data_IF_876020752335
#
_entry.id   IF_876020752335
#
_cell.length_a   1.000
_cell.length_b   1.000
_cell.length_c   1.000
_cell.angle_alpha   90.00
_cell.angle_beta   90.00
_cell.angle_gamma   90.00
#
_symmetry.space_group_name_H-M   'P 1'
#
loop_
_entity.id
_entity.type
_entity.pdbx_description
1 polymer ?
#
# COMPACT_ATOMS: atom_id res chain seq x y z
N UNK A 1 8.57 23.84 17.92
CA UNK A 1 9.01 23.77 16.52
C UNK A 1 8.12 23.28 15.61
N UNK A 2 7.89 24.32 14.96
CA UNK A 2 6.74 24.30 13.96
C UNK A 2 8.55 24.17 12.55
N UNK A 3 8.06 22.33 12.30
CA UNK A 3 8.86 22.25 11.12
C UNK A 3 8.51 23.06 10.14
N UNK A 4 9.16 24.05 9.56
CA UNK A 4 9.03 24.21 8.11
C UNK A 4 9.10 23.18 7.48
N UNK A 5 8.37 23.09 6.52
CA UNK A 5 8.19 21.63 5.96
C UNK A 5 8.68 22.36 4.68
N UNK A 6 9.91 21.66 4.20
CA UNK A 6 10.31 22.34 2.49
C UNK A 6 8.96 21.00 1.58
N UNK A 7 8.25 21.32 1.54
CA UNK A 7 7.03 20.95 0.62
C UNK A 7 7.86 20.12 -0.48
N UNK A 8 8.86 19.09 -0.43
CA UNK A 8 8.93 18.50 -1.60
C UNK A 8 7.71 17.91 -2.28
N UNK A 9 7.30 18.53 -3.72
CA UNK A 9 6.23 18.10 -4.47
C UNK A 9 7.07 16.99 -5.03
N UNK A 10 6.19 15.94 -4.36
CA UNK A 10 6.40 14.30 -4.63
C UNK A 10 5.29 13.98 -5.68
N UNK A 11 5.98 14.33 -6.99
CA UNK A 11 4.27 13.97 -7.30
C UNK A 11 3.99 12.45 -7.73
N UNK A 12 3.14 11.68 -6.88
CA UNK A 12 3.21 10.52 -6.88
C UNK A 12 1.76 10.46 -8.47
N UNK A 13 2.41 9.06 -9.16
CA UNK A 13 1.20 8.77 -10.09
C UNK A 13 -0.25 9.39 -9.70
N UNK A 14 -1.10 9.10 -10.16
CA UNK A 14 -2.49 9.25 -10.22
C UNK A 14 -2.76 7.68 -9.35
N UNK A 15 -2.39 6.73 -9.49
CA UNK A 15 -2.80 5.24 -9.17
C UNK A 15 -2.29 5.38 -7.60
N UNK A 16 -0.73 5.94 -7.65
CA UNK A 16 -0.36 5.46 -6.20
C UNK A 16 -0.76 6.95 -5.39
N UNK A 17 -1.31 7.79 -5.74
CA UNK A 17 -2.15 8.75 -4.80
C UNK A 17 -3.51 8.52 -4.52
N UNK A 18 -3.88 7.57 -5.36
CA UNK A 18 -5.36 6.81 -5.60
C UNK A 18 -5.28 5.66 -4.22
N UNK A 19 -4.01 4.93 -3.95
CA UNK A 19 -3.48 4.03 -3.13
C UNK A 19 -3.49 4.95 -1.33
N UNK A 20 -2.85 5.84 -1.68
CA UNK A 20 -2.58 7.08 -0.54
C UNK A 20 -3.55 7.20 0.16
N UNK A 21 -4.69 7.88 -1.14
CA UNK A 21 -5.50 8.66 0.00
C UNK A 21 -6.79 7.14 0.34
N UNK A 22 -6.98 6.20 0.02
CA UNK A 22 -7.13 4.85 0.31
C UNK A 22 -7.00 4.55 1.86
N UNK A 23 -5.61 4.61 2.09
CA UNK A 23 -4.48 4.10 3.01
C UNK A 23 -5.05 5.14 3.86
N UNK A 24 -5.17 6.23 4.03
CA UNK A 24 -5.64 7.34 4.45
C UNK A 24 -6.89 7.42 4.94
N UNK A 25 -8.17 7.05 4.43
CA UNK A 25 -9.31 6.50 4.70
C UNK A 25 -9.30 5.63 5.88
N UNK A 26 -8.61 4.28 5.41
CA UNK A 26 -8.47 3.37 6.62
C UNK A 26 -8.25 3.83 8.18
N UNK A 27 -6.83 4.24 8.12
CA UNK A 27 -6.29 4.69 9.06
C UNK A 27 -7.38 5.49 10.00
N UNK A 28 -7.96 6.23 9.16
CA UNK A 28 -8.85 7.55 10.11
C UNK A 28 -10.23 6.36 10.73
N UNK A 29 -10.64 5.26 9.90
CA UNK A 29 -11.53 4.58 10.50
C UNK A 29 -11.01 3.34 11.33
N UNK A 30 -10.08 3.23 11.60
CA UNK A 30 -9.03 2.80 13.04
C UNK A 30 -8.95 3.51 13.60
N UNK A 31 -8.69 4.84 13.81
CA UNK A 31 -8.62 5.72 14.68
C UNK A 31 -6.57 5.95 15.11
N UNK A 32 -6.16 5.66 13.32
CA UNK A 32 -4.99 6.05 13.58
C UNK A 32 -4.25 7.40 13.01
N UNK A 33 -3.65 8.07 13.96
CA UNK A 33 -3.49 9.25 14.05
C UNK A 33 -2.43 9.70 12.49
N UNK A 34 -1.82 7.79 12.00
CA UNK A 34 -1.09 8.23 11.30
C UNK A 34 -1.18 6.87 10.10
N UNK A 35 -0.93 7.08 8.96
CA UNK A 35 -0.85 6.26 7.87
C UNK A 35 0.55 5.47 8.05
N UNK A 36 0.09 4.28 8.56
CA UNK A 36 0.97 2.94 9.10
C UNK A 36 1.55 2.47 7.22
N UNK A 37 2.51 2.00 7.09
CA UNK A 37 2.87 0.70 5.90
C UNK A 37 2.04 -0.14 5.52
N UNK A 38 1.18 -0.40 6.74
CA UNK A 38 -0.22 -1.93 6.83
C UNK A 38 -1.51 -1.32 6.16
N UNK A 39 -1.49 0.10 6.37
CA UNK A 39 -2.81 0.74 5.48
C UNK A 39 -2.88 0.65 4.60
N UNK A 40 -1.50 1.13 3.83
CA UNK A 40 -1.04 1.33 2.33
C UNK A 40 -1.14 -0.03 1.67
N UNK A 41 -0.15 -1.14 2.49
CA UNK A 41 -0.71 -2.65 2.00
C UNK A 41 -1.34 -3.27 1.78
N UNK A 42 -2.63 -2.98 2.70
CA UNK A 42 -4.52 -3.39 2.93
C UNK A 42 -4.73 -2.65 2.10
N UNK A 43 -4.68 -1.32 1.35
CA UNK A 43 -5.57 -0.59 0.03
C UNK A 43 -4.86 -0.84 -1.16
N UNK A 44 -3.33 -1.45 -1.49
CA UNK A 44 -2.83 -1.87 -2.56
C UNK A 44 -3.95 -3.64 -2.48
N UNK A 45 -3.94 -4.38 -1.36
CA UNK A 45 -4.37 -5.88 -1.71
C UNK A 45 -5.69 -5.63 -2.20
N UNK A 46 -6.58 -4.81 -1.91
CA UNK A 46 -8.16 -4.71 -1.60
C UNK A 46 -8.80 -4.57 -3.14
N UNK A 47 -7.79 -3.99 -3.98
CA UNK A 47 -8.04 -4.10 -5.75
C UNK A 47 -7.64 -5.42 -5.91
N UNK A 48 -9.25 -5.87 -6.66
CA UNK A 48 -9.33 -7.46 -7.17
C UNK A 48 -8.21 -7.68 -8.52
N UNK A 49 -7.45 -6.47 -9.13
CA UNK A 49 -6.44 -6.59 -10.31
C UNK A 49 -5.21 -5.93 -9.52
N UNK A 50 -5.01 -5.51 -8.67
CA UNK A 50 -3.79 -4.81 -7.93
C UNK A 50 -2.64 -5.47 -7.97
N UNK A 51 -1.38 -5.04 -8.53
CA UNK A 51 -0.60 -5.24 -8.84
C UNK A 51 0.38 -5.96 -7.38
N UNK A 52 -0.06 -5.80 -6.36
CA UNK A 52 0.49 -6.13 -4.97
C UNK A 52 -0.32 -7.58 -5.14
N UNK A 53 -1.61 -7.39 -5.35
CA UNK A 53 -2.03 -9.02 -4.88
C UNK A 53 -2.21 -10.21 -6.10
N UNK A 54 -1.47 -9.75 -7.33
CA UNK A 54 -0.87 -10.56 -8.12
C UNK A 54 0.14 -11.28 -8.11
N UNK A 55 1.01 -10.32 -7.65
CA UNK A 55 2.51 -10.55 -7.04
C UNK A 55 2.26 -11.34 -5.71
N UNK A 56 1.72 -11.29 -4.94
CA UNK A 56 1.45 -12.17 -4.14
C UNK A 56 1.10 -13.41 -3.99
N UNK A 57 0.04 -13.74 -5.42
CA UNK A 57 -0.55 -15.09 -5.74
C UNK A 57 0.39 -15.71 -6.55
N UNK A 58 1.41 -14.70 -6.79
CA UNK A 58 2.40 -15.51 -8.17
C UNK A 58 3.50 -15.98 -7.04
N UNK A 59 3.86 -15.29 -6.05
CA UNK A 59 4.94 -15.82 -5.25
C UNK A 59 4.25 -16.75 -4.54
N UNK A 60 3.18 -17.04 -3.89
CA UNK A 60 2.70 -18.84 -3.20
C UNK A 60 2.86 -19.33 -4.42
N UNK A 61 2.72 -19.66 -6.02
CA UNK A 61 2.26 -20.19 -6.60
C UNK A 61 3.80 -21.18 -7.16
N UNK A 62 5.11 -19.90 -6.63
CA UNK A 62 6.35 -20.24 -6.83
C UNK A 62 6.52 -20.97 -5.52
N UNK A 63 6.24 -20.96 -4.60
CA UNK A 63 6.82 -21.29 -3.15
C UNK A 63 6.21 -22.86 -3.79
N UNK A 64 4.47 -23.14 -4.00
CA UNK A 64 4.31 -24.50 -3.88
C UNK A 64 4.86 -25.46 -4.85
N UNK A 65 5.40 -24.45 -6.29
CA UNK A 65 5.90 -25.04 -7.18
C UNK A 65 7.28 -25.12 -6.73
N UNK A 66 7.96 -24.65 -5.91
CA UNK A 66 9.24 -24.93 -5.25
C UNK A 66 9.25 -25.93 -4.10
N UNK A 67 8.40 -26.61 -3.73
CA UNK A 67 8.04 -27.48 -2.11
C UNK A 67 8.42 -29.07 -2.39
N UNK A 68 9.32 -28.86 -3.54
CA UNK A 68 9.57 -30.08 -3.68
C UNK A 68 10.86 -30.31 -4.71
N UNK A 69 12.10 -29.55 -3.83
CA UNK A 69 13.25 -29.57 -4.38
C UNK A 69 14.36 -29.49 -3.15
#
# INVERSE_FOLDING_TARGET
>A
MRAGGCTVQQSLTADAATVVKQAVSLARRRGNAQVTPLHVASAMLAAPGGLLRAACLRARRWSSASTWR
#
